data_IF_214184544752
#
_entry.id   IF_214184544752
#
_cell.length_a   1.000
_cell.length_b   1.000
_cell.length_c   1.000
_cell.angle_alpha   90.00
_cell.angle_beta   90.00
_cell.angle_gamma   90.00
#
_symmetry.space_group_name_H-M   'P 1'
#
loop_
_entity.id
_entity.type
_entity.pdbx_description
1 polymer ?
#
# COMPACT_ATOMS: atom_id res chain seq x y z
N UNK A 1 6.49 -4.87 -15.17
CA UNK A 1 6.22 -4.68 -14.23
C UNK A 1 7.15 -3.92 -13.38
N UNK A 2 6.52 -2.75 -12.47
CA UNK A 2 7.09 -1.12 -11.35
C UNK A 2 7.75 -2.21 -10.45
N UNK A 3 9.27 -1.81 -10.80
CA UNK A 3 10.22 -2.21 -9.52
C UNK A 3 10.23 -1.58 -8.59
N UNK A 4 10.48 -1.87 -6.95
CA UNK A 4 10.45 -1.40 -6.32
C UNK A 4 12.01 -0.26 -6.42
N UNK A 5 12.70 -0.32 -7.34
CA UNK A 5 14.00 0.98 -7.83
C UNK A 5 12.99 1.85 -8.17
N UNK A 6 12.06 1.68 -9.35
CA UNK A 6 11.19 2.44 -9.93
C UNK A 6 10.02 3.44 -9.29
N UNK A 7 9.98 2.57 -8.25
CA UNK A 7 9.25 3.19 -6.75
C UNK A 7 9.92 3.95 -6.04
N UNK A 8 11.13 4.26 -6.09
CA UNK A 8 12.53 5.50 -5.35
C UNK A 8 12.45 6.05 -5.91
N UNK A 9 12.08 6.13 -7.41
CA UNK A 9 12.02 7.67 -8.33
C UNK A 9 11.06 8.38 -8.13
N UNK A 10 9.79 7.85 -7.45
CA UNK A 10 8.25 8.84 -7.33
C UNK A 10 8.61 9.96 -6.43
N UNK A 11 7.87 11.20 -6.71
CA UNK A 11 7.86 12.20 -5.75
C UNK A 11 7.77 11.45 -3.70
N UNK A 12 8.08 11.71 -2.86
CA UNK A 12 8.49 11.18 -1.79
C UNK A 12 6.97 11.38 -1.34
N UNK A 13 5.73 12.38 -1.70
CA UNK A 13 4.76 11.96 -1.25
C UNK A 13 3.84 10.73 -2.02
N UNK A 14 4.12 10.23 -3.20
CA UNK A 14 3.90 9.17 -3.77
C UNK A 14 4.35 8.07 -3.67
N UNK A 15 5.44 8.28 -3.23
CA UNK A 15 6.36 6.87 -3.11
C UNK A 15 5.72 5.57 -1.83
N UNK A 16 5.32 6.55 -0.86
CA UNK A 16 4.80 5.62 0.51
C UNK A 16 3.47 4.82 -0.12
N UNK A 17 2.60 5.37 -0.48
CA UNK A 17 1.63 4.17 -0.97
C UNK A 17 1.95 3.30 -2.20
N UNK A 18 2.49 3.69 -2.85
CA UNK A 18 2.93 3.01 -4.10
C UNK A 18 4.02 1.62 -3.68
N UNK A 19 5.11 1.91 -2.65
CA UNK A 19 5.56 1.29 -1.82
C UNK A 19 4.59 -0.16 -1.06
N UNK A 20 3.75 0.48 -0.11
CA UNK A 20 3.26 -0.30 0.51
C UNK A 20 2.06 -1.33 -0.43
N UNK A 21 1.65 -0.23 -1.80
CA UNK A 21 0.99 -1.31 -2.75
C UNK A 21 1.78 -2.55 -3.75
N UNK A 22 3.19 -2.42 -3.57
CA UNK A 22 4.28 -3.33 -4.40
C UNK A 22 4.16 -4.18 -3.29
N UNK A 23 4.24 -3.98 -2.33
CA UNK A 23 4.94 -4.90 -1.35
C UNK A 23 3.28 -6.21 -0.65
N UNK A 24 2.25 -5.34 -1.21
CA UNK A 24 0.67 -5.96 -0.74
C UNK A 24 0.86 -7.01 -2.41
N UNK A 25 0.87 -6.64 -3.31
CA UNK A 25 0.45 -7.31 -4.44
C UNK A 25 1.78 -8.50 -4.63
N UNK A 26 3.13 -7.99 -4.74
CA UNK A 26 4.12 -8.77 -4.57
C UNK A 26 3.73 -9.97 -3.50
N UNK A 27 2.90 -10.03 -2.43
CA UNK A 27 2.47 -10.66 -1.54
C UNK A 27 1.64 -11.80 -1.52
N UNK A 28 0.69 -10.96 -2.04
CA UNK A 28 -0.68 -12.19 -2.38
C UNK A 28 -0.13 -12.78 -3.87
N UNK A 29 0.39 -12.66 -5.09
CA UNK A 29 1.16 -13.08 -6.14
C UNK A 29 2.22 -14.22 -5.74
N UNK A 30 3.15 -14.13 -4.51
CA UNK A 30 4.04 -14.84 -3.95
C UNK A 30 3.15 -15.86 -3.11
N UNK A 31 1.78 -16.05 -3.16
CA UNK A 31 1.17 -17.06 -2.20
C UNK A 31 1.86 -16.40 -0.19
N UNK A 32 2.24 -15.43 -0.49
CA UNK A 32 2.30 -15.31 1.07
C UNK A 32 1.70 -15.89 2.64
N UNK A 33 2.11 -15.93 3.32
CA UNK A 33 1.09 -16.48 4.71
C UNK A 33 -0.24 -15.04 5.08
N UNK A 34 -1.50 -15.53 4.99
CA UNK A 34 -2.38 -14.83 5.43
C UNK A 34 -1.92 -13.81 6.47
N UNK A 35 -1.26 -14.04 7.61
CA UNK A 35 -0.62 -12.95 8.96
C UNK A 35 -0.08 -11.99 8.29
N UNK A 36 1.12 -12.47 7.18
CA UNK A 36 1.84 -11.64 6.38
C UNK A 36 0.86 -10.35 5.67
N UNK A 37 0.08 -10.89 4.67
CA UNK A 37 -0.76 -10.18 3.66
C UNK A 37 -1.83 -9.10 4.85
N UNK A 38 -2.45 -9.52 6.10
CA UNK A 38 -2.92 -8.94 6.70
C UNK A 38 -2.21 -7.86 7.47
N UNK A 39 -0.94 -8.25 7.54
CA UNK A 39 0.07 -7.00 8.20
C UNK A 39 0.40 -5.78 7.04
N UNK A 40 0.69 -6.17 5.99
CA UNK A 40 1.00 -5.55 4.82
C UNK A 40 -0.26 -4.60 4.40
N UNK A 41 -1.67 -5.18 4.61
CA UNK A 41 -2.92 -4.49 4.19
C UNK A 41 -3.23 -3.49 5.16
N UNK A 42 -2.67 -3.72 6.48
CA UNK A 42 -2.82 -2.48 7.69
C UNK A 42 -2.08 -1.53 7.35
N UNK A 43 -0.73 -2.08 6.99
CA UNK A 43 0.28 -0.82 7.06
C UNK A 43 0.00 0.04 5.54
N UNK A 44 -0.82 -0.49 4.79
CA UNK A 44 -1.58 0.01 3.07
C UNK A 44 -2.60 0.79 3.17
N UNK A 45 -3.37 0.30 4.19
CA UNK A 45 -4.33 1.55 4.38
C UNK A 45 -4.28 2.14 5.53
N UNK A 46 -3.40 2.33 6.58
CA UNK A 46 -2.33 3.17 7.54
C UNK A 46 -2.55 4.60 6.18
N UNK A 47 -0.82 4.25 5.40
CA UNK A 47 -1.01 4.97 4.35
C UNK A 47 -1.83 5.68 3.61
N UNK A 48 -2.95 5.27 2.75
CA UNK A 48 -4.03 5.34 2.43
C UNK A 48 -4.55 6.51 2.88
N UNK A 49 -5.06 6.45 4.02
CA UNK A 49 -5.51 6.93 5.58
C UNK A 49 -4.89 8.48 5.39
N UNK A 50 -3.68 8.35 5.63
CA UNK A 50 -2.87 9.46 5.86
C UNK A 50 -2.65 10.06 4.72
N UNK A 51 -2.87 9.89 3.40
CA UNK A 51 -2.51 10.24 2.00
C UNK A 51 -4.48 10.81 1.88
N UNK A 52 -5.60 10.22 1.65
CA UNK A 52 -6.93 10.94 1.45
C UNK A 52 -7.96 10.47 2.78
N UNK A 53 -7.55 11.22 3.51
CA UNK A 53 -8.57 11.39 4.73
C UNK A 53 -9.82 11.11 4.47
N UNK A 54 -10.38 12.09 3.40
CA UNK A 54 -11.34 12.14 3.35
C UNK A 54 -12.18 10.98 2.01
N UNK A 55 -11.60 10.49 1.68
CA UNK A 55 -11.84 8.78 0.69
C UNK A 55 -12.02 7.66 1.62
N UNK A 56 -11.31 7.96 2.98
CA UNK A 56 -11.60 7.30 4.08
C UNK A 56 -12.74 7.08 4.89
N UNK A 57 -13.15 8.20 4.53
CA UNK A 57 -14.49 8.99 5.78
C UNK A 57 -15.93 8.51 5.22
N UNK A 58 -15.92 8.31 3.52
CA UNK A 58 -16.58 8.06 3.07
C UNK A 58 -17.31 6.89 3.32
N UNK A 59 -17.44 5.84 4.34
CA UNK A 59 -17.71 4.96 4.95
C UNK A 59 -18.94 5.12 6.01
N UNK A 60 -19.23 6.71 6.37
CA UNK A 60 -19.87 6.86 7.20
C UNK A 60 -20.94 7.93 6.24
N UNK A 61 -22.11 7.49 5.14
CA UNK A 61 -22.98 7.81 4.45
C UNK A 61 -24.36 6.89 5.31
#
# INVERSE_FOLDING_TARGET
MMTIGDINKLPEYERAVTRASYHYYRALLHGVPVATRQRLRQSWLSEMRRRWPDACNGARA
#
